data_IF_089714971047
#
_entry.id   IF_089714971047
#
_cell.length_a   1.000
_cell.length_b   1.000
_cell.length_c   1.000
_cell.angle_alpha   90.00
_cell.angle_beta   90.00
_cell.angle_gamma   90.00
#
_symmetry.space_group_name_H-M   'P 1'
#
loop_
_entity.id
_entity.type
_entity.pdbx_description
1 polymer ?
#
# COMPACT_ATOMS: atom_id res chain seq x y z
N UNK A 1 -5.71 -11.10 20.47
CA UNK A 1 -5.74 -10.42 19.42
C UNK A 1 -4.79 -11.31 18.71
N UNK A 2 -4.89 -11.53 17.36
CA UNK A 2 -3.63 -12.22 16.82
C UNK A 2 -3.68 -11.14 15.84
N UNK A 3 -2.37 -10.54 15.92
CA UNK A 3 -1.71 -9.16 15.50
C UNK A 3 -1.54 -9.96 14.16
N UNK A 4 -0.58 -11.37 13.96
CA UNK A 4 -0.44 -11.36 12.50
C UNK A 4 -1.92 -11.21 11.39
N UNK A 5 -2.71 -12.39 12.09
CA UNK A 5 -4.16 -12.33 11.24
C UNK A 5 -5.16 -10.70 11.04
N UNK A 6 -4.41 -10.19 12.11
CA UNK A 6 -5.64 -8.22 11.74
C UNK A 6 -4.62 -8.00 10.45
N UNK A 7 -2.89 -8.30 10.87
CA UNK A 7 -2.04 -7.63 9.84
C UNK A 7 -2.65 -8.22 8.48
N UNK A 8 -2.67 -9.21 8.35
CA UNK A 8 -3.16 -9.72 7.24
C UNK A 8 -4.17 -9.57 6.43
N UNK A 9 -5.52 -9.16 7.37
CA UNK A 9 -6.81 -8.69 7.17
C UNK A 9 -6.41 -7.38 6.73
N UNK A 10 -5.84 -6.34 7.24
CA UNK A 10 -4.98 -5.02 6.66
C UNK A 10 -4.59 -5.34 5.09
N UNK A 11 -3.81 -6.06 5.05
CA UNK A 11 -2.90 -6.43 3.88
C UNK A 11 -4.46 -6.55 2.59
N UNK A 12 -5.28 -7.22 2.63
CA UNK A 12 -5.99 -7.81 2.11
C UNK A 12 -6.83 -6.94 1.68
N UNK A 13 -7.60 -5.90 2.65
CA UNK A 13 -8.34 -4.79 2.53
C UNK A 13 -7.96 -3.81 1.66
N UNK A 14 -6.06 -3.70 1.88
CA UNK A 14 -5.94 -2.28 0.57
C UNK A 14 -5.63 -3.27 -0.60
N UNK A 15 -5.81 -4.32 -0.55
CA UNK A 15 -5.27 -5.30 -2.17
C UNK A 15 -6.24 -4.89 -2.96
N UNK A 16 -7.56 -5.23 -1.91
CA UNK A 16 -8.57 -5.07 -3.09
C UNK A 16 -9.06 -3.80 -3.66
N UNK A 17 -8.80 -2.73 -3.02
CA UNK A 17 -9.59 -1.69 -3.36
C UNK A 17 -8.79 -1.02 -4.45
N UNK A 18 -7.68 -1.72 -5.21
CA UNK A 18 -6.99 -1.00 -6.33
C UNK A 18 -7.62 -1.36 -7.37
N UNK A 19 -7.90 -3.61 -7.85
CA UNK A 19 -8.89 -3.10 -8.80
C UNK A 19 -10.38 -3.32 -8.92
N UNK A 20 -10.93 -3.02 -7.50
CA UNK A 20 -12.59 -2.70 -7.56
C UNK A 20 -12.48 -1.05 -7.63
N UNK A 21 -11.46 -0.31 -7.79
CA UNK A 21 -11.66 1.33 -7.97
C UNK A 21 -12.16 1.73 -6.62
N UNK A 22 -11.64 1.14 -5.30
CA UNK A 22 -12.82 1.69 -4.26
C UNK A 22 -12.07 2.46 -3.42
N UNK A 23 -11.89 3.67 -3.57
CA UNK A 23 -11.13 4.77 -3.27
C UNK A 23 -11.50 4.74 -1.14
N UNK A 24 -12.61 5.03 -1.49
CA UNK A 24 -13.41 4.86 0.23
C UNK A 24 -12.56 3.83 1.44
N UNK A 25 -12.75 2.33 0.77
CA UNK A 25 -11.84 1.59 1.32
C UNK A 25 -10.56 2.15 1.50
N UNK A 26 -9.45 2.72 0.18
CA UNK A 26 -8.35 3.20 0.69
C UNK A 26 -8.19 3.59 1.61
N UNK A 27 -8.78 4.74 1.56
CA UNK A 27 -8.87 6.00 2.79
C UNK A 27 -9.65 6.00 4.26
N UNK A 28 -10.11 4.75 4.27
CA UNK A 28 -10.07 4.28 5.67
C UNK A 28 -9.39 4.08 6.81
N UNK A 29 -8.54 3.56 5.63
CA UNK A 29 -7.17 2.99 6.25
C UNK A 29 -5.94 3.87 5.96
N UNK A 30 -6.10 4.80 6.06
CA UNK A 30 -5.25 5.87 5.98
C UNK A 30 -5.20 6.74 7.22
N UNK A 31 -4.00 7.20 7.91
CA UNK A 31 -4.65 8.49 8.35
C UNK A 31 -3.18 9.16 7.96
N UNK A 32 -4.12 10.65 7.92
CA UNK A 32 -3.70 11.69 7.96
C UNK A 32 -2.67 12.42 8.99
N UNK A 33 -1.96 13.56 8.36
CA UNK A 33 -0.88 13.36 7.51
C UNK A 33 -0.60 12.27 6.96
N UNK A 34 -0.59 11.72 5.98
CA UNK A 34 0.01 10.36 5.50
C UNK A 34 1.24 10.79 4.45
N UNK A 35 2.46 10.02 4.41
CA UNK A 35 3.63 9.97 3.89
C UNK A 35 3.91 8.87 2.66
N UNK A 36 4.95 9.24 2.02
CA UNK A 36 5.07 7.73 1.10
C UNK A 36 6.40 8.26 0.44
N UNK A 37 7.22 7.36 1.09
CA UNK A 37 8.89 7.55 1.25
C UNK A 37 8.88 7.10 -0.76
N UNK A 38 9.24 7.90 -1.13
CA UNK A 38 9.20 7.03 -2.66
C UNK A 38 10.82 7.75 -3.20
N UNK A 39 11.42 6.92 -4.55
CA UNK A 39 12.85 7.05 -4.89
C UNK A 39 13.36 8.78 -4.92
N UNK A 40 12.25 9.36 -5.42
CA UNK A 40 11.89 11.36 -5.41
C UNK A 40 12.03 11.75 -4.20
N UNK A 41 12.04 10.79 -3.22
CA UNK A 41 12.00 11.35 -1.71
C UNK A 41 10.67 10.95 -0.60
N UNK A 42 10.64 11.53 -0.13
CA UNK A 42 9.05 11.99 0.74
C UNK A 42 7.83 12.59 0.14
N UNK A 43 6.91 12.37 -0.09
CA UNK A 43 5.64 12.91 -0.51
C UNK A 43 4.83 12.63 0.60
N UNK A 44 4.33 14.15 1.27
CA UNK A 44 3.42 13.83 1.85
C UNK A 44 1.81 14.30 1.75
N UNK A 45 0.96 13.78 2.37
CA UNK A 45 -0.52 14.27 1.94
C UNK A 45 -1.41 14.63 2.67
N UNK A 46 -1.43 15.83 2.96
CA UNK A 46 -2.39 16.21 4.16
C UNK A 46 -3.98 16.18 3.95
N UNK A 47 -4.80 15.78 2.85
CA UNK A 47 -5.71 15.85 2.60
C UNK A 47 -6.48 15.04 1.67
N UNK A 48 -7.82 14.58 1.79
CA UNK A 48 -8.03 13.73 1.08
C UNK A 48 -7.79 13.55 -0.13
N UNK A 49 -8.50 14.78 -0.71
CA UNK A 49 -8.07 14.92 -2.46
C UNK A 49 -6.83 14.96 -2.69
N UNK A 50 -6.05 15.53 -2.35
CA UNK A 50 -4.45 14.63 -2.21
C UNK A 50 -3.94 13.14 -2.35
N UNK A 51 -4.53 12.45 -1.67
CA UNK A 51 -5.09 11.16 -1.63
C UNK A 51 -5.75 10.47 -2.48
N UNK A 52 -6.70 11.38 -3.13
CA UNK A 52 -7.41 10.58 -3.64
C UNK A 52 -6.95 10.98 -5.42
N UNK A 53 -6.29 11.95 -5.41
CA UNK A 53 -4.96 12.37 -6.81
C UNK A 53 -4.44 11.47 -6.83
N UNK A 54 -3.64 11.19 -5.56
CA UNK A 54 -2.88 9.53 -5.53
C UNK A 54 -3.18 8.34 -6.38
N UNK A 55 -4.43 8.13 -5.79
CA UNK A 55 -5.22 6.76 -5.68
C UNK A 55 -5.42 6.53 -6.96
N UNK A 56 -5.69 7.78 -7.99
CA UNK A 56 -5.98 7.77 -9.79
C UNK A 56 -4.50 7.58 -10.08
N UNK A 57 -3.73 7.88 -9.88
CA UNK A 57 -2.03 7.40 -10.68
C UNK A 57 -2.50 5.80 -10.49
N UNK A 58 -2.80 5.49 -9.08
CA UNK A 58 -2.42 3.38 -8.77
C UNK A 58 -3.42 2.87 -10.02
N UNK A 59 -4.65 3.68 -10.08
CA UNK A 59 -6.10 3.09 -10.98
C UNK A 59 -5.47 3.17 -12.26
N UNK A 60 -4.94 4.63 -12.83
CA UNK A 60 -4.46 4.34 -14.28
C UNK A 60 -3.14 3.43 -14.45
N UNK A 61 -2.24 3.39 -13.28
CA UNK A 61 -1.25 2.15 -13.62
C UNK A 61 -1.82 1.10 -13.78
N UNK A 62 -2.46 0.85 -12.80
CA UNK A 62 -3.66 -0.91 -12.90
C UNK A 62 -3.69 -1.43 -13.95
N UNK A 63 -4.82 -0.25 -14.84
CA UNK A 63 -5.28 -0.12 -16.37
C UNK A 63 -4.14 -0.42 -17.46
N UNK A 64 -2.84 0.50 -17.24
CA UNK A 64 -2.37 -0.31 -18.32
C UNK A 64 -1.34 -1.20 -18.33
N UNK A 65 -1.08 -1.76 -17.13
CA UNK A 65 -0.27 -3.26 -16.98
C UNK A 65 -1.81 -4.35 -16.67
N UNK A 66 -3.27 -3.63 -17.37
CA UNK A 66 -4.17 -4.71 -16.81
C UNK A 66 -4.13 -5.78 -15.68
N UNK A 67 -3.52 -4.98 -14.36
CA UNK A 67 -3.44 -5.41 -13.30
C UNK A 67 -4.85 -6.00 -12.76
N UNK A 68 -5.33 -7.06 -12.88
CA UNK A 68 -6.91 -7.64 -12.26
C UNK A 68 -6.76 -8.27 -10.88
N UNK A 69 -5.43 -8.49 -10.22
CA UNK A 69 -5.13 -9.13 -9.32
C UNK A 69 -4.11 -8.56 -8.16
N UNK A 70 -4.08 -8.00 -6.89
CA UNK A 70 -3.17 -7.32 -6.06
C UNK A 70 -2.87 -8.46 -4.93
N UNK A 71 -1.85 -8.96 -4.41
CA UNK A 71 -2.23 -9.46 -2.93
C UNK A 71 -0.94 -9.08 -2.49
N UNK A 72 -0.93 -9.10 -1.20
CA UNK A 72 0.07 -8.77 -0.73
C UNK A 72 0.36 -9.86 0.60
N UNK A 73 1.52 -9.98 0.94
CA UNK A 73 2.23 -11.32 2.19
C UNK A 73 2.59 -10.89 2.82
N UNK A 74 2.24 -10.56 4.25
CA UNK A 74 3.44 -10.36 5.21
C UNK A 74 4.40 -11.45 5.50
N UNK A 75 5.50 -10.25 5.77
CA UNK A 75 6.80 -10.93 5.95
C UNK A 75 7.27 -10.28 7.48
N UNK A 76 6.99 -9.37 7.68
CA UNK A 76 7.24 -9.46 9.40
C UNK A 76 5.87 -7.92 10.34
N UNK A 77 5.77 -8.22 10.92
CA UNK A 77 5.50 -7.16 11.45
C UNK A 77 5.93 -6.77 13.49
N UNK A 78 6.87 -5.75 13.74
CA UNK A 78 7.58 -5.29 14.40
C UNK A 78 6.69 -4.49 15.15
N UNK A 79 6.75 -4.77 16.38
CA UNK A 79 6.10 -3.04 17.34
C UNK A 79 7.15 -2.51 17.82
N UNK A 80 7.13 -1.25 17.52
CA UNK A 80 7.69 0.45 17.92
C UNK A 80 7.67 0.78 19.44
N UNK A 81 8.60 1.08 20.19
CA UNK A 81 8.14 1.47 21.89
C UNK A 81 7.30 2.82 21.82
N UNK A 82 6.43 3.47 20.96
CA UNK A 82 5.59 4.46 20.55
C UNK A 82 4.23 3.61 21.10
N UNK A 83 4.12 2.43 20.36
CA UNK A 83 2.83 1.50 20.30
C UNK A 83 2.63 1.25 19.10
N UNK A 84 3.40 2.10 17.82
CA UNK A 84 2.97 1.88 16.47
C UNK A 84 3.63 0.16 16.14
N UNK A 85 3.28 0.01 14.92
CA UNK A 85 4.42 -1.12 14.38
C UNK A 85 4.67 -1.31 13.21
N UNK A 86 5.75 -1.61 12.42
CA UNK A 86 6.51 -1.38 11.16
C UNK A 86 5.80 -3.17 10.79
N UNK A 87 5.20 -2.45 9.75
CA UNK A 87 4.50 -3.97 8.82
C UNK A 87 5.30 -3.96 7.41
N UNK A 88 6.16 -5.18 7.04
CA UNK A 88 6.88 -5.04 5.92
C UNK A 88 6.14 -6.41 5.23
N UNK A 89 6.04 -6.09 4.01
CA UNK A 89 4.60 -7.14 3.24
C UNK A 89 5.81 -7.40 1.80
N UNK A 90 5.56 -8.11 1.15
CA UNK A 90 5.61 -8.77 -0.65
C UNK A 90 4.38 -8.07 -1.16
N UNK A 91 4.64 -7.30 -2.30
CA UNK A 91 3.67 -6.65 -2.79
C UNK A 91 3.48 -7.99 -4.70
N UNK A 92 2.20 -8.58 -4.51
CA UNK A 92 2.42 -9.42 -6.34
C UNK A 92 1.06 -8.79 -7.00
N UNK A 93 1.89 -8.45 -8.46
CA UNK A 93 0.93 -7.58 -9.17
C UNK A 93 0.81 -8.78 -10.14
N UNK A 94 -0.91 -8.78 -10.66
CA UNK A 94 -0.64 -10.27 -11.42
C UNK A 94 -2.18 -9.68 -12.62
N UNK A 95 -1.62 -10.06 -13.70
CA UNK A 95 -2.50 -9.77 -14.81
C UNK A 95 -2.47 -10.97 -15.32
N UNK A 96 -4.57 -11.88 -15.68
CA UNK A 96 -4.36 -13.08 -16.27
C UNK A 96 -3.96 -14.16 -15.60
N UNK A 97 -3.87 -13.87 -14.27
CA UNK A 97 -3.11 -15.16 -14.22
C UNK A 97 -1.45 -15.31 -13.85
N UNK A 98 -0.90 -13.93 -14.13
CA UNK A 98 0.29 -14.27 -14.76
C UNK A 98 0.95 -13.06 -13.76
N UNK A 99 1.93 -12.78 -13.34
CA UNK A 99 2.63 -11.74 -12.60
C UNK A 99 3.43 -10.53 -13.85
N UNK A 100 2.49 -9.38 -13.16
CA UNK A 100 2.46 -8.73 -13.83
C UNK A 100 4.27 -7.29 -13.81
N UNK A 101 4.91 -7.97 -13.07
CA UNK A 101 5.72 -7.49 -12.60
C UNK A 101 6.50 -8.24 -11.61
N UNK A 102 7.83 -7.84 -11.34
CA UNK A 102 8.99 -8.79 -10.15
C UNK A 102 8.19 -8.34 -8.82
N UNK A 103 7.61 -9.13 -7.93
CA UNK A 103 7.38 -9.13 -6.80
C UNK A 103 8.28 -7.89 -5.88
N UNK A 104 7.38 -7.63 -4.95
CA UNK A 104 8.60 -5.98 -4.18
C UNK A 104 8.39 -5.41 -3.12
N UNK A 105 8.85 -5.61 -2.30
CA UNK A 105 9.03 -5.48 -0.51
C UNK A 105 8.57 -3.78 -0.31
N UNK A 106 7.87 -3.99 0.44
CA UNK A 106 7.51 -2.64 0.92
C UNK A 106 7.28 -2.13 2.55
N UNK A 107 7.41 -1.62 3.42
CA UNK A 107 7.19 -1.33 4.78
C UNK A 107 6.29 -0.88 4.98
N UNK A 108 5.47 -0.17 5.75
CA UNK A 108 4.78 0.11 6.60
C UNK A 108 4.36 0.51 7.95
N UNK A 109 4.42 1.90 8.49
CA UNK A 109 4.00 2.53 9.50
C UNK A 109 2.76 2.22 10.12
N UNK A 110 2.26 1.63 10.88
CA UNK A 110 0.36 0.86 11.24
C UNK A 110 1.07 1.33 12.70
N UNK A 111 -0.85 1.82 12.92
CA UNK A 111 -1.68 2.10 14.03
C UNK A 111 -2.48 1.42 14.19
N UNK A 112 -2.16 0.32 15.79
CA UNK A 112 -3.91 -0.17 15.63
C UNK A 112 -4.77 0.33 16.59
N UNK A 113 -5.92 0.43 15.55
CA UNK A 113 -7.18 1.16 16.22
C UNK A 113 -8.46 0.18 16.45
N UNK A 114 -9.85 0.71 17.21
CA UNK A 114 -10.63 -0.24 17.41
C UNK A 114 -10.84 -0.81 16.08
N UNK A 115 -11.10 -0.27 15.06
CA UNK A 115 -10.99 -1.00 13.51
C UNK A 115 -10.05 -1.36 12.86
N UNK A 116 -9.26 -1.84 13.76
CA UNK A 116 -7.83 -2.74 13.13
C UNK A 116 -6.65 -1.90 12.75
N UNK A 117 -6.25 -2.35 12.15
CA UNK A 117 -4.75 -1.66 11.31
C UNK A 117 -5.12 -0.09 10.54
N UNK A 118 -4.61 0.72 10.91
CA UNK A 118 -4.42 1.66 9.80
C UNK A 118 -3.26 2.21 9.59
N UNK A 119 -2.90 2.49 8.49
CA UNK A 119 -1.59 3.18 8.19
C UNK A 119 -1.45 5.03 7.97
N UNK A 120 0.01 5.13 8.31
CA UNK A 120 0.47 6.62 8.91
C UNK A 120 1.44 7.00 7.56
N UNK A 121 2.44 5.91 7.12
CA UNK A 121 3.10 5.75 6.02
C UNK A 121 3.48 4.56 5.43
N UNK A 122 4.04 4.79 4.23
CA UNK A 122 4.93 3.56 3.42
C UNK A 122 6.59 4.03 2.80
N UNK A 123 6.88 3.16 3.29
CA UNK A 123 8.35 3.16 2.89
C UNK A 123 8.24 1.66 1.43
N UNK A 124 8.20 2.30 0.43
CA UNK A 124 8.70 1.73 -0.68
C UNK A 124 10.16 1.38 -0.99
N UNK A 125 10.34 0.10 -0.67
CA UNK A 125 11.88 -0.44 -0.56
C UNK A 125 11.51 -1.02 -2.28
N UNK A 126 12.28 -0.45 -3.30
CA UNK A 126 12.79 -0.69 -4.89
C UNK A 126 11.59 -0.96 -5.54
N UNK A 127 10.69 -1.46 -5.61
CA UNK A 127 9.93 -1.98 -6.69
C UNK A 127 8.97 -0.88 -7.27
N UNK A 128 8.08 0.30 -6.88
CA UNK A 128 7.27 0.93 -7.24
C UNK A 128 8.00 1.63 -8.87
N UNK A 129 9.11 1.47 -9.06
CA UNK A 129 9.50 2.28 -10.27
C UNK A 129 9.39 1.58 -11.64
N UNK A 130 9.11 0.15 -11.63
CA UNK A 130 8.93 -0.64 -12.85
C UNK A 130 7.80 -0.20 -13.98
N UNK A 131 7.32 1.32 -13.73
CA UNK A 131 5.87 1.63 -13.56
C UNK A 131 5.11 3.04 -13.62
N UNK A 132 6.15 3.99 -13.72
CA UNK A 132 6.25 5.39 -13.84
C UNK A 132 6.57 6.20 -15.44
N UNK A 133 7.25 5.01 -15.78
CA UNK A 133 7.89 5.51 -17.65
C UNK A 133 8.29 6.58 -17.33
N UNK A 134 8.82 7.09 -16.26
CA UNK A 134 10.01 8.18 -16.94
C UNK A 134 11.58 7.66 -17.54
N UNK A 135 11.15 7.74 -19.16
CA UNK A 135 12.00 7.71 -19.93
C UNK A 135 13.02 8.37 -19.46
N UNK A 136 14.95 8.16 -19.37
CA UNK A 136 15.85 9.04 -19.73
C UNK A 136 16.21 9.57 -21.02
#
# INVERSE_FOLDING_TARGET
MDLEAEFQIFLDAISDCFPACEFAGWRDRIILPFSMITDHGPREFETEDELRANFEHYLSACRILRIDMIYRKPLALESGEDGRFLGTYETNLLSNGKRATAPYTSSALLEMTPEGFKMRSILNARGHQDWTGSTG
#
